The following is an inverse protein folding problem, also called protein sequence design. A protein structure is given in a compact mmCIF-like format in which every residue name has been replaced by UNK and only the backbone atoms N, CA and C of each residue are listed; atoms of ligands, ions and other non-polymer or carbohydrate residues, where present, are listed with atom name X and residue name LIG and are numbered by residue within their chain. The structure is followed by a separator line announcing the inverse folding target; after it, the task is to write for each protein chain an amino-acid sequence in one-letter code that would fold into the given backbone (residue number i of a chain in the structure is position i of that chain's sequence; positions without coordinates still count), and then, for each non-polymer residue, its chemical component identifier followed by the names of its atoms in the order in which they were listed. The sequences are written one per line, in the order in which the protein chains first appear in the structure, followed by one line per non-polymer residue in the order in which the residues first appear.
data_IF_250585444220
#
_entry.id   IF_250585444220
#
_cell.length_a   1.000
_cell.length_b   1.000
_cell.length_c   1.000
_cell.angle_alpha   90.00
_cell.angle_beta   90.00
_cell.angle_gamma   90.00
#
_symmetry.space_group_name_H-M   'P 1'
#
loop_
_entity.id
_entity.type
_entity.pdbx_description
1 polymer ?
#
# COMPACT_ATOMS: atom_id res chain seq x y z
N UNK A 1 -21.23 26.29 -17.99
CA UNK A 1 -20.68 25.81 -17.11
C UNK A 1 -19.52 24.71 -17.17
N UNK A 2 -18.64 25.21 -17.46
CA UNK A 2 -17.11 24.46 -18.34
C UNK A 2 -16.86 23.18 -17.13
N UNK A 3 -17.06 21.79 -18.17
CA UNK A 3 -16.87 20.72 -17.36
C UNK A 3 -15.15 20.81 -17.19
N UNK A 4 -14.97 21.04 -16.32
CA UNK A 4 -13.24 20.38 -15.56
C UNK A 4 -12.74 19.36 -16.13
N UNK A 5 -12.06 19.78 -16.80
CA UNK A 5 -11.21 18.01 -17.55
C UNK A 5 -10.68 16.85 -16.76
N UNK A 6 -10.83 16.52 -16.11
CA UNK A 6 -10.01 15.04 -15.22
C UNK A 6 -9.14 14.55 -16.31
N UNK A 7 -8.04 14.32 -15.82
CA UNK A 7 -6.86 13.85 -16.15
C UNK A 7 -6.50 12.83 -15.61
N UNK A 8 -5.74 11.67 -16.01
CA UNK A 8 -5.01 10.50 -15.56
C UNK A 8 -5.75 9.71 -15.37
N UNK A 9 -6.94 8.92 -15.54
CA UNK A 9 -7.46 8.29 -14.52
C UNK A 9 -7.41 6.99 -15.10
N UNK A 10 -6.85 7.01 -16.54
CA UNK A 10 -6.31 5.49 -17.44
C UNK A 10 -6.06 4.24 -17.10
N UNK A 11 -6.04 3.46 -16.21
CA UNK A 11 -5.67 2.09 -15.43
C UNK A 11 -5.31 2.03 -14.43
N UNK A 12 -6.31 3.15 -13.37
CA UNK A 12 -6.13 3.03 -12.17
C UNK A 12 -7.87 2.56 -11.50
N UNK A 13 -7.97 1.95 -10.81
CA UNK A 13 -9.29 1.71 -10.10
C UNK A 13 -9.61 2.46 -9.08
N UNK A 14 -11.34 2.80 -8.83
CA UNK A 14 -12.01 3.57 -8.34
C UNK A 14 -12.00 3.12 -7.18
N UNK A 15 -11.77 2.15 -6.33
CA UNK A 15 -11.34 1.69 -5.00
C UNK A 15 -9.79 1.01 -5.03
N UNK A 16 -9.48 0.74 -3.51
CA UNK A 16 -8.44 -0.14 -3.84
C UNK A 16 -9.26 -1.41 -3.75
N UNK A 17 -8.52 -2.29 -4.44
CA UNK A 17 -8.10 -3.82 -4.00
C UNK A 17 -8.47 -4.21 -2.50
N UNK A 18 -9.47 -5.09 -2.48
CA UNK A 18 -9.75 -5.82 -0.80
C UNK A 18 -9.65 -7.07 -0.86
N UNK A 19 -8.33 -7.50 -1.06
CA UNK A 19 -8.02 -9.03 -0.65
C UNK A 19 -8.52 -9.88 0.45
N UNK A 20 -9.58 -10.57 0.20
CA UNK A 20 -9.37 -11.77 1.05
C UNK A 20 -10.53 -12.79 0.77
N UNK A 21 -10.11 -13.63 0.64
CA UNK A 21 -10.92 -15.35 0.52
C UNK A 21 -10.67 -16.28 1.92
N UNK A 22 -10.65 -15.78 2.78
CA UNK A 22 -9.97 -16.05 3.81
C UNK A 22 -11.57 -16.31 4.66
N UNK A 23 -11.76 -17.04 5.64
CA UNK A 23 -13.10 -16.76 6.57
C UNK A 23 -13.01 -15.86 7.37
N UNK A 24 -14.27 -15.07 7.90
CA UNK A 24 -14.33 -14.00 8.65
C UNK A 24 -14.10 -14.23 9.94
N UNK A 25 -13.35 -12.88 10.17
CA UNK A 25 -12.50 -13.00 11.46
C UNK A 25 -13.71 -13.73 12.98
N UNK A 26 -12.65 -14.55 13.47
CA UNK A 26 -13.26 -15.73 14.77
C UNK A 26 -14.68 -16.57 14.50
N UNK A 27 -14.68 -16.53 13.21
CA UNK A 27 -15.69 -17.24 12.49
C UNK A 27 -15.65 -19.15 12.68
N UNK A 28 -14.13 -19.63 13.06
CA UNK A 28 -13.75 -20.85 13.50
C UNK A 28 -13.39 -20.95 14.81
N UNK A 29 -13.50 -21.96 15.60
CA UNK A 29 -13.14 -22.55 16.68
C UNK A 29 -11.34 -22.99 16.79
N UNK A 30 -10.67 -21.92 17.80
CA UNK A 30 -9.48 -22.31 17.88
C UNK A 30 -9.06 -24.24 18.15
N UNK A 31 -7.77 -24.80 17.83
CA UNK A 31 -7.19 -25.93 17.78
C UNK A 31 -6.39 -25.64 18.72
N UNK A 32 -5.63 -26.75 19.49
CA UNK A 32 -3.95 -26.97 19.90
C UNK A 32 -2.93 -26.35 19.13
N UNK A 33 -3.20 -27.07 17.65
CA UNK A 33 -2.35 -26.31 16.66
C UNK A 33 -2.64 -25.09 16.09
N UNK A 34 -3.44 -24.31 16.59
CA UNK A 34 -3.44 -22.75 16.11
C UNK A 34 -2.50 -21.86 17.27
N UNK A 35 -3.19 -22.47 18.86
CA UNK A 35 -2.43 -22.03 19.34
C UNK A 35 -1.13 -22.03 19.82
N UNK A 36 -0.38 -23.07 18.95
CA UNK A 36 0.69 -23.76 19.14
C UNK A 36 1.53 -22.53 17.88
N UNK A 37 1.13 -22.39 16.77
CA UNK A 37 1.39 -22.02 16.03
C UNK A 37 1.45 -20.21 16.06
N UNK A 38 0.03 -19.51 16.85
CA UNK A 38 0.64 -18.30 17.36
C UNK A 38 1.49 -18.29 18.36
N UNK A 39 1.72 -18.81 19.36
CA UNK A 39 2.64 -18.83 20.73
C UNK A 39 4.40 -19.24 19.91
N UNK A 40 4.61 -19.84 18.54
CA UNK A 40 5.80 -19.56 17.92
C UNK A 40 5.40 -18.38 16.92
N UNK A 41 4.69 -17.99 16.37
CA UNK A 41 4.53 -16.51 16.14
C UNK A 41 5.29 -15.27 16.71
N UNK A 42 4.56 -15.56 17.95
CA UNK A 42 4.86 -14.22 19.07
C UNK A 42 6.34 -14.06 19.03
N UNK A 43 6.79 -15.14 18.59
CA UNK A 43 8.68 -15.25 18.95
C UNK A 43 9.33 -14.41 17.91
N UNK A 44 8.39 -14.22 16.57
CA UNK A 44 9.27 -13.62 15.39
C UNK A 44 9.42 -12.14 15.50
N UNK A 45 8.28 -11.55 16.13
CA UNK A 45 8.73 -9.43 15.88
C UNK A 45 9.81 -9.42 16.96
N UNK A 46 10.41 -9.46 18.32
CA UNK A 46 11.37 -9.36 18.70
C UNK A 46 12.69 -10.07 17.51
N UNK A 47 12.71 -10.88 17.41
CA UNK A 47 13.87 -11.27 16.74
C UNK A 47 13.85 -10.61 15.23
N UNK A 48 13.05 -10.31 14.43
CA UNK A 48 12.49 -9.62 13.48
C UNK A 48 13.56 -8.08 13.55
N UNK A 49 12.86 -7.40 15.11
CA UNK A 49 13.29 -6.40 15.64
C UNK A 49 15.05 -6.63 15.37
N UNK A 50 15.39 -7.50 15.88
CA UNK A 50 17.04 -7.36 16.50
C UNK A 50 17.70 -7.54 14.91
N UNK A 51 17.49 -7.71 14.02
CA UNK A 51 17.66 -8.11 12.37
C UNK A 51 17.48 -7.14 11.59
N UNK A 52 17.07 -5.60 12.02
CA UNK A 52 16.95 -4.42 11.66
C UNK A 52 15.57 -4.40 10.49
N UNK A 53 14.67 -5.08 10.71
CA UNK A 53 13.17 -5.12 9.99
C UNK A 53 12.41 -4.41 11.08
N UNK A 54 12.24 -3.18 11.34
CA UNK A 54 11.15 -2.63 12.69
C UNK A 54 9.49 -2.46 11.49
N UNK A 55 9.35 -2.38 10.14
CA UNK A 55 8.00 -2.57 10.10
C UNK A 55 7.03 -3.81 9.61
N UNK A 56 8.16 -4.81 9.74
CA UNK A 56 7.80 -6.37 9.76
C UNK A 56 7.41 -6.94 10.59
N UNK A 57 8.35 -6.37 12.00
CA UNK A 57 8.18 -6.78 13.23
C UNK A 57 6.82 -6.11 13.57
N UNK A 58 6.73 -4.41 13.44
CA UNK A 58 5.34 -3.68 14.10
C UNK A 58 4.06 -4.73 12.93
N UNK A 59 4.16 -4.61 11.70
CA UNK A 59 3.10 -5.16 11.21
C UNK A 59 2.78 -6.42 12.09
N UNK A 60 3.54 -7.23 12.09
CA UNK A 60 3.22 -8.50 12.73
C UNK A 60 3.02 -8.57 14.24
N UNK A 61 3.25 -7.70 14.85
CA UNK A 61 3.15 -7.46 16.00
C UNK A 61 1.85 -7.11 16.09
N UNK A 62 1.38 -6.20 15.31
CA UNK A 62 -0.14 -5.55 14.97
C UNK A 62 -1.17 -6.93 14.79
N UNK A 63 -0.65 -7.56 13.87
CA UNK A 63 -1.54 -8.68 14.05
C UNK A 63 -1.93 -9.64 14.63
N UNK A 64 -0.98 -9.92 15.31
CA UNK A 64 -0.72 -10.64 16.74
C UNK A 64 -1.39 -10.04 17.71
N UNK A 65 -1.63 -9.21 18.05
CA UNK A 65 -2.36 -8.28 18.66
C UNK A 65 -4.20 -8.29 18.68
N UNK A 66 -4.43 -8.70 17.77
CA UNK A 66 -5.96 -9.37 17.10
C UNK A 66 -7.04 -7.95 17.23
N UNK A 67 -6.49 -6.81 17.41
CA UNK A 67 -7.18 -5.87 17.29
C UNK A 67 -8.05 -5.58 15.92
N UNK A 68 -7.64 -5.64 14.59
CA UNK A 68 -7.92 -5.43 13.52
C UNK A 68 -8.08 -3.68 13.40
N UNK A 69 -7.41 -2.96 13.97
CA UNK A 69 -7.42 -1.33 13.91
C UNK A 69 -6.81 -0.72 12.78
N UNK A 70 -7.06 0.21 12.34
CA UNK A 70 -6.16 0.47 10.59
C UNK A 70 -4.73 0.69 11.73
N UNK A 71 -3.56 0.08 10.85
CA UNK A 71 -2.21 0.37 10.59
C UNK A 71 -1.59 1.16 10.01
N UNK A 72 -1.01 2.55 10.65
CA UNK A 72 -0.45 3.19 10.21
C UNK A 72 1.01 2.96 9.49
N UNK A 73 1.17 3.61 7.95
CA UNK A 73 2.35 3.15 7.13
C UNK A 73 3.09 4.19 7.12
N UNK A 74 4.12 4.38 6.74
CA UNK A 74 5.00 5.40 6.90
C UNK A 74 5.14 5.55 5.38
N UNK A 75 3.84 6.70 4.70
CA UNK A 75 3.83 7.15 3.90
C UNK A 75 5.17 7.60 2.53
N UNK A 76 6.41 8.11 3.59
CA UNK A 76 7.31 8.86 3.28
C UNK A 76 8.32 7.68 2.49
N UNK A 77 8.61 6.52 3.85
CA UNK A 77 9.26 5.60 3.57
C UNK A 77 9.19 4.75 2.20
N UNK A 78 7.52 4.67 2.10
CA UNK A 78 6.82 3.93 0.91
C UNK A 78 7.45 4.50 -0.22
N UNK A 79 6.94 5.51 -0.14
CA UNK A 79 7.53 6.93 -1.31
C UNK A 79 9.10 6.96 -1.77
N UNK A 80 9.54 7.14 -0.97
CA UNK A 80 11.39 6.72 -1.19
C UNK A 80 11.46 5.38 -1.68
N UNK A 81 11.02 4.16 -2.32
CA UNK A 81 10.77 3.22 -2.28
C UNK A 81 11.44 3.42 -3.98
N UNK A 82 12.58 2.89 -4.85
CA UNK A 82 12.88 3.31 -6.12
C UNK A 82 11.40 2.69 -6.83
N UNK A 83 11.24 1.28 -6.50
CA UNK A 83 9.70 0.96 -7.57
C UNK A 83 8.78 1.64 -7.46
N UNK A 84 8.49 2.38 -6.02
CA UNK A 84 7.04 3.45 -6.09
C UNK A 84 7.48 4.67 -6.60
N UNK A 85 8.69 5.02 -6.62
CA UNK A 85 9.12 6.89 -7.11
C UNK A 85 9.16 5.80 -8.63
N UNK A 86 9.59 5.54 -9.21
CA UNK A 86 9.55 4.96 -10.65
C UNK A 86 8.01 4.85 -11.31
N UNK A 87 7.08 4.37 -10.68
CA UNK A 87 5.53 4.13 -10.75
C UNK A 87 5.20 5.64 -10.40
N UNK A 88 5.18 6.35 -9.85
CA UNK A 88 4.49 7.36 -9.44
C UNK A 88 5.10 8.47 -10.19
N UNK A 89 6.17 8.73 -10.81
CA UNK A 89 7.14 9.90 -11.79
C UNK A 89 6.53 9.39 -12.96
N UNK A 90 6.33 8.11 -13.46
CA UNK A 90 5.85 7.95 -14.63
C UNK A 90 4.22 8.24 -14.76
N UNK A 91 3.38 8.56 -13.90
CA UNK A 91 2.06 9.07 -13.53
C UNK A 91 2.22 10.48 -13.51
N UNK A 92 2.98 10.74 -13.16
CA UNK A 92 3.30 12.43 -13.31
C UNK A 92 3.72 13.08 -14.82
N UNK A 93 4.61 11.90 -15.11
CA UNK A 93 4.75 12.58 -16.67
C UNK A 93 3.76 12.21 -17.74
N UNK A 94 2.45 11.26 -17.95
CA UNK A 94 1.57 11.04 -18.30
C UNK A 94 0.42 12.61 -17.68
N UNK A 95 0.25 12.65 -16.56
CA UNK A 95 -0.55 14.09 -16.48
C UNK A 95 0.42 15.64 -16.86
N UNK A 96 1.67 15.56 -17.04
CA UNK A 96 2.15 16.56 -17.77
C UNK A 96 1.48 16.62 -19.29
N UNK A 97 1.52 15.13 -19.91
CA UNK A 97 1.78 15.46 -21.35
C UNK A 97 0.03 15.33 -21.53
N UNK A 98 -0.54 14.68 -20.73
CA UNK A 98 -2.56 14.87 -21.22
C UNK A 98 -2.70 16.80 -20.70
N UNK A 99 -2.22 17.05 -19.95
CA UNK A 99 -2.81 18.62 -19.58
C UNK A 99 -1.99 19.29 -20.43
N UNK A 100 -0.77 19.26 -21.03
CA UNK A 100 -0.23 19.91 -22.67
C UNK A 100 -0.69 19.98 -23.47
N UNK A 101 -1.48 18.62 -23.59
CA UNK A 101 -1.80 18.56 -25.09
C UNK A 101 -3.17 19.39 -24.94
N UNK A 102 -3.86 20.06 -23.95
CA UNK A 102 -5.08 20.56 -23.62
C UNK A 102 -4.41 21.71 -23.77
N UNK A 103 -3.68 22.52 -23.35
CA UNK A 103 -3.14 23.58 -23.87
C UNK A 103 -2.83 24.34 -22.01
N UNK A 104 -2.52 25.59 -21.70
CA UNK A 104 -2.51 26.76 -20.49
C UNK A 104 -3.59 26.70 -19.54
N UNK A 105 -3.59 26.12 -18.60
CA UNK A 105 -4.68 26.05 -17.84
C UNK A 105 -4.41 24.91 -16.50
N UNK A 106 -5.33 24.76 -15.30
CA UNK A 106 -5.22 24.13 -14.35
C UNK A 106 -5.99 22.86 -14.16
N UNK A 107 -5.68 21.37 -13.99
CA UNK A 107 -6.57 20.78 -14.80
C UNK A 107 -6.75 19.88 -13.91
N UNK A 108 -7.45 19.27 -12.99
CA UNK A 108 -7.30 18.44 -11.77
C UNK A 108 -7.34 16.97 -12.13
N UNK A 109 -6.39 16.05 -11.43
CA UNK A 109 -5.66 14.51 -11.59
C UNK A 109 -6.15 13.47 -10.74
N UNK A 110 -6.08 12.54 -11.78
CA UNK A 110 -6.22 11.24 -10.62
C UNK A 110 -6.03 9.87 -11.08
N UNK A 111 -4.99 9.36 -10.41
CA UNK A 111 -3.88 8.41 -10.86
C UNK A 111 -5.46 7.11 -10.73
N UNK A 112 -6.75 6.81 -10.07
CA UNK A 112 -7.17 5.84 -9.33
C UNK A 112 -5.98 4.66 -8.81
N UNK A 113 -6.57 4.21 -7.92
CA UNK A 113 -5.42 3.02 -7.52
C UNK A 113 -5.13 1.97 -7.86
N UNK A 114 -3.55 1.96 -7.69
CA UNK A 114 -2.70 1.06 -8.64
C UNK A 114 -2.07 0.35 -7.82
N UNK A 115 -1.78 -0.66 -8.12
CA UNK A 115 -1.29 -1.74 -7.45
C UNK A 115 0.62 -1.62 -7.32
N UNK A 116 1.82 -1.62 -6.69
CA UNK A 116 3.09 -1.91 -7.06
C UNK A 116 3.99 -2.76 -5.99
N UNK A 117 4.12 -3.67 -6.94
CA UNK A 117 5.30 -4.94 -5.97
C UNK A 117 6.02 -4.48 -5.48
N UNK A 118 6.29 -4.73 -4.14
CA UNK A 118 7.77 -4.03 -3.37
C UNK A 118 8.72 -5.31 -3.36
N UNK A 119 10.22 -5.45 -3.70
CA UNK A 119 10.82 -6.49 -3.90
C UNK A 119 11.26 -6.47 -2.87
N UNK A 120 12.07 -7.57 -2.63
CA UNK A 120 13.64 -8.00 -1.42
C UNK A 120 14.83 -7.22 -1.46
N UNK A 121 15.34 -6.67 -2.75
CA UNK A 121 16.10 -6.25 -3.01
C UNK A 121 16.22 -4.68 -2.68
N UNK A 122 15.28 -4.33 -2.71
CA UNK A 122 14.80 -3.01 -2.91
C UNK A 122 14.42 -2.33 -1.52
N UNK A 123 13.89 -3.27 -0.35
CA UNK A 123 13.60 -2.96 1.14
C UNK A 123 13.41 -4.56 1.27
N UNK A 124 14.50 -5.45 2.30
CA UNK A 124 13.80 -6.36 2.66
C UNK A 124 12.64 -6.40 3.92
N UNK A 125 12.99 -5.12 4.61
CA UNK A 125 11.98 -4.73 5.75
C UNK A 125 10.59 -4.63 5.10
N UNK A 126 10.00 -3.40 3.95
CA UNK A 126 8.86 -3.12 3.50
C UNK A 126 8.37 -4.40 2.47
N UNK A 127 9.10 -5.08 1.76
CA UNK A 127 8.83 -6.53 1.17
C UNK A 127 8.33 -7.37 2.13
N UNK A 128 8.99 -7.82 3.55
CA UNK A 128 8.31 -8.62 4.38
C UNK A 128 7.01 -7.69 5.19
N UNK A 129 7.27 -6.95 5.38
CA UNK A 129 5.57 -6.25 5.87
C UNK A 129 4.42 -6.25 4.99
N UNK A 130 5.19 -5.73 3.58
CA UNK A 130 3.67 -5.43 2.93
C UNK A 130 3.49 -6.14 1.60
N UNK A 131 4.82 -6.30 1.12
CA UNK A 131 4.84 -7.34 -0.49
C UNK A 131 4.54 -6.80 -1.24
N UNK A 132 3.28 -5.77 -1.39
CA UNK A 132 3.04 -4.96 -2.30
C UNK A 132 1.86 -4.02 -1.18
N UNK A 133 1.91 -3.18 -2.30
CA UNK A 133 0.78 -2.30 -1.84
C UNK A 133 -0.14 -1.47 -2.93
N UNK A 134 -1.02 -0.46 -2.55
CA UNK A 134 -1.89 0.41 -3.53
C UNK A 134 -1.60 1.32 -3.11
N UNK A 135 -1.29 2.41 -4.25
CA UNK A 135 -1.38 4.08 -4.17
C UNK A 135 -2.48 4.88 -5.34
N UNK A 136 -2.77 5.71 -4.91
CA UNK A 136 -3.37 6.63 -5.61
C UNK A 136 -2.70 8.09 -5.48
N UNK A 137 -2.70 8.41 -6.69
CA UNK A 137 -2.39 10.06 -6.98
C UNK A 137 -3.53 10.63 -7.11
N UNK A 138 -3.78 12.11 -6.10
CA UNK A 138 -5.02 13.22 -6.10
C UNK A 138 -4.35 14.35 -6.88
N UNK A 139 -4.45 15.12 -7.33
CA UNK A 139 -3.31 16.98 -7.48
C UNK A 139 -4.14 17.47 -8.43
N UNK A 140 -3.34 18.46 -9.27
CA UNK A 140 -3.63 19.27 -10.17
C UNK A 140 -2.43 19.60 -10.77
N UNK A 141 -2.39 19.64 -12.11
CA UNK A 141 -1.34 20.11 -13.14
C UNK A 141 -1.90 21.35 -13.20
N UNK A 142 -0.89 22.31 -13.40
CA UNK A 142 -0.59 23.44 -13.60
C UNK A 142 0.02 23.61 -15.20
N UNK A 143 -0.48 23.97 -15.75
CA UNK A 143 0.42 24.06 -17.50
C UNK A 143 -0.12 25.94 -17.52
N UNK A 144 1.59 26.86 -17.62
CA UNK A 144 1.85 27.64 -17.95
C UNK A 144 1.80 28.27 -19.35
N UNK A 145 1.41 29.32 -19.33
CA UNK A 145 0.88 30.12 -20.99
C UNK A 145 2.12 30.06 -21.72
N UNK A 146 3.73 30.29 -21.21
CA UNK A 146 4.88 30.93 -21.78
C UNK A 146 5.29 29.85 -22.24
N UNK A 147 5.68 28.47 -21.98
CA UNK A 147 6.59 27.27 -22.41
C UNK A 147 7.27 26.95 -21.35
N UNK A 148 7.07 27.46 -20.46
CA UNK A 148 7.39 26.92 -19.11
C UNK A 148 6.70 25.49 -18.44
N UNK A 149 7.63 24.78 -17.49
CA UNK A 149 7.09 23.56 -17.96
C UNK A 149 5.79 23.58 -16.90
N UNK A 150 5.04 22.52 -16.72
CA UNK A 150 3.77 22.15 -16.12
C UNK A 150 4.34 22.13 -14.59
N UNK A 151 3.78 22.41 -13.97
CA UNK A 151 3.93 22.07 -12.22
C UNK A 151 3.32 21.29 -11.68
N UNK A 152 3.14 20.23 -11.02
CA UNK A 152 2.29 19.23 -10.45
C UNK A 152 2.38 19.96 -9.17
N UNK A 153 1.21 19.77 -7.75
CA UNK A 153 0.67 19.46 -7.11
C UNK A 153 -0.13 18.63 -6.87
N UNK A 154 0.32 17.25 -5.71
CA UNK A 154 -0.65 16.37 -5.74
C UNK A 154 -0.06 15.75 -4.19
N UNK A 155 -1.03 14.42 -4.12
CA UNK A 155 -1.11 13.75 -2.95
C UNK A 155 -0.90 12.29 -2.99
N UNK A 156 0.27 11.97 -2.13
CA UNK A 156 0.24 10.15 -2.57
C UNK A 156 -0.57 9.99 -1.33
N UNK A 157 -1.47 8.80 -1.80
CA UNK A 157 -2.05 7.96 -0.83
C UNK A 157 -1.63 6.16 -0.62
N UNK A 158 -1.30 5.51 0.15
CA UNK A 158 -1.01 3.98 0.54
C UNK A 158 -1.92 3.45 1.41
N UNK A 159 -2.03 2.28 0.93
CA UNK A 159 -3.64 1.41 1.11
C UNK A 159 -2.82 -0.05 1.30
N UNK A 160 -3.19 -1.10 2.12
CA UNK A 160 -2.96 -2.67 1.74
C UNK A 160 -3.82 -2.98 2.68
N UNK A 161 -4.49 -3.56 2.12
CA UNK A 161 -5.24 -5.24 3.42
C UNK A 161 -3.85 -6.23 3.68
N UNK A 162 -4.38 -5.72 4.93
CA UNK A 162 -2.95 -6.73 5.51
C UNK A 162 -3.43 -8.09 6.03
N UNK A 163 -3.15 -9.08 5.12
CA UNK A 163 -3.55 -10.52 5.56
C UNK A 163 -2.37 -11.66 5.36
N UNK A 164 -2.88 -12.97 5.65
CA UNK A 164 -2.50 -14.23 5.01
C UNK A 164 -3.51 -14.59 4.06
N UNK A 165 -2.66 -14.71 3.25
CA UNK A 165 -3.92 -15.14 2.04
C UNK A 165 -3.62 -16.72 2.53
N UNK A 166 -4.85 -17.39 2.28
CA UNK A 166 -4.85 -18.97 2.79
C UNK A 166 -4.30 -19.47 1.21
N UNK A 167 -3.75 -21.01 1.29
CA UNK A 167 -3.67 -21.19 -0.07
C UNK A 167 -2.55 -20.43 -0.61
N UNK A 168 -1.53 -19.50 -0.38
CA UNK A 168 -0.57 -19.12 -0.76
C UNK A 168 0.70 -19.28 0.33
N UNK A 169 1.68 -19.24 -0.03
CA UNK A 169 3.26 -19.67 0.28
C UNK A 169 3.94 -18.57 0.31
N UNK A 170 5.25 -18.35 1.22
CA UNK A 170 6.42 -17.54 0.73
C UNK A 170 7.60 -18.42 1.08
N UNK A 171 8.44 -18.97 0.22
CA UNK A 171 9.83 -19.65 0.70
C UNK A 171 9.35 -21.21 1.29
N UNK A 172 8.57 -21.44 1.18
CA UNK A 172 8.23 -22.60 1.76
C UNK A 172 7.49 -22.92 2.62
N UNK A 173 6.72 -21.30 3.45
CA UNK A 173 6.20 -21.42 5.09
C UNK A 173 4.57 -20.86 4.27
N UNK A 174 3.56 -21.78 4.40
CA UNK A 174 2.36 -22.15 3.62
C UNK A 174 1.96 -20.65 4.30
N UNK A 175 1.01 -19.89 4.13
CA UNK A 175 -0.01 -19.51 4.71
C UNK A 175 -1.24 -19.63 5.53
N UNK A 176 -1.64 -20.55 5.12
CA UNK A 176 -2.67 -21.22 5.96
C UNK A 176 -2.60 -21.31 7.31
N UNK A 177 -2.02 -22.02 8.10
CA UNK A 177 -1.98 -21.50 9.47
C UNK A 177 -2.24 -20.29 9.89
N UNK A 178 -1.30 -19.32 9.76
CA UNK A 178 -1.50 -17.95 10.08
C UNK A 178 -3.11 -17.40 9.74
N UNK A 179 -3.25 -17.27 8.22
CA UNK A 179 -5.00 -17.16 7.76
C UNK A 179 -5.29 -17.87 9.08
N UNK A 180 -5.29 -18.99 9.62
CA UNK A 180 -6.43 -19.50 10.09
C UNK A 180 -6.44 -18.81 11.82
N UNK A 181 -5.13 -18.62 12.30
CA UNK A 181 -5.08 -17.51 13.09
C UNK A 181 -6.32 -16.12 13.40
N UNK A 182 -6.48 -15.59 12.30
CA UNK A 182 -7.14 -14.74 12.19
C UNK A 182 -9.05 -15.17 11.99
N UNK A 183 -9.07 -16.31 11.33
CA UNK A 183 -10.36 -16.68 11.27
C UNK A 183 -10.84 -17.64 12.74
N UNK A 184 -9.62 -18.27 13.35
CA UNK A 184 -9.88 -18.84 15.06
C UNK A 184 -9.92 -17.49 16.04
N UNK A 185 -9.78 -15.89 15.66
CA UNK A 185 -10.18 -15.01 16.45
C UNK A 185 -8.46 -15.35 17.58
N UNK A 186 -7.70 -15.58 17.31
CA UNK A 186 -6.18 -15.66 17.69
C UNK A 186 -5.29 -14.04 17.76
N UNK A 187 -5.98 -13.87 16.13
CA UNK A 187 -5.22 -12.87 15.34
C UNK A 187 -5.66 -12.43 14.76
N UNK A 188 -6.03 -11.16 13.91
CA UNK A 188 -6.71 -9.95 13.64
C UNK A 188 -5.93 -9.45 12.17
N UNK A 189 -5.98 -9.29 11.01
CA UNK A 189 -6.38 -8.82 9.67
C UNK A 189 -6.34 -7.46 10.15
N UNK A 190 -5.73 -6.59 9.22
CA UNK A 190 -6.21 -5.45 9.67
C UNK A 190 -5.84 -4.53 8.10
N UNK A 191 -6.71 -3.57 7.82
CA UNK A 191 -6.26 -2.43 7.02
C UNK A 191 -4.76 -1.64 7.41
N UNK A 192 -4.08 -1.40 6.40
CA UNK A 192 -2.69 -0.50 6.49
C UNK A 192 -2.76 0.97 5.53
N UNK A 193 -2.69 1.72 6.29
CA UNK A 193 -2.82 3.69 5.25
C UNK A 193 -1.90 3.85 5.54
N UNK A 194 -1.49 5.13 4.84
CA UNK A 194 -0.53 6.10 4.76
C UNK A 194 -0.48 7.15 3.70
N UNK A 195 -0.42 8.35 3.97
CA UNK A 195 -0.72 9.43 3.37
C UNK A 195 0.30 10.56 3.53
N UNK A 196 0.37 11.12 1.85
CA UNK A 196 1.49 13.01 2.03
C UNK A 196 0.53 13.23 1.19
N UNK A 197 0.63 14.48 2.26
CA UNK A 197 -0.26 15.56 0.86
C UNK A 197 0.60 16.74 0.62
N UNK A 198 0.82 17.84 -0.07
CA UNK A 198 1.01 18.92 -0.86
C UNK A 198 2.30 18.84 -1.36
N UNK A 199 2.85 17.52 -1.99
CA UNK A 199 3.96 16.97 -2.89
C UNK A 199 4.00 17.98 -3.84
N UNK A 200 5.09 18.58 -4.21
CA UNK A 200 5.28 19.22 -5.51
C UNK A 200 6.29 18.92 -6.58
N UNK A 201 6.05 18.75 -7.85
CA UNK A 201 7.03 18.12 -9.12
C UNK A 201 7.29 19.40 -10.02
N UNK A 202 7.97 19.67 -10.09
CA UNK A 202 8.17 20.86 -11.03
C UNK A 202 9.15 20.21 -12.41
N UNK A 203 8.96 18.59 -12.59
CA UNK A 203 9.74 18.50 -13.58
C UNK A 203 11.54 18.74 -14.16
#
# INVERSE_FOLDING_TARGET
MGTTTLIGTEGGREDPQLPNDNAPFASLRPRLGDHAVHIATRALPPVWRALGLPTAAGALRHYLRGTGRPYRLDARALLALPVVRTAVDAQLDRWRAEASALGPGSYPADSGWRGVSIHRRGSADLWLALRGVQYRLTGTVDVPAHGARPTVTYRFQAHKSWNFDRGESEYGIPFTPFARLHETGLAREFEAEGELDGLVDSG
#
